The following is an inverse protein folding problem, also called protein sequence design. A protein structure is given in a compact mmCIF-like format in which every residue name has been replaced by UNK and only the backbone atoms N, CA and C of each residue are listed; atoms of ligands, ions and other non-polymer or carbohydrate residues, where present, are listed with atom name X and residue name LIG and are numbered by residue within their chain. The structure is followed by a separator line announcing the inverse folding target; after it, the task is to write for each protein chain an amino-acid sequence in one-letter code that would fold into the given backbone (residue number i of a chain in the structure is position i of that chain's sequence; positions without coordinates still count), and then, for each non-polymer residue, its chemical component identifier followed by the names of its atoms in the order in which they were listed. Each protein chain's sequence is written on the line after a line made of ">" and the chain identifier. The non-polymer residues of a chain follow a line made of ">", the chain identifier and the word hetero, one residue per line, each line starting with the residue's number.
data_IF_338242185068
#
_entry.id   IF_338242185068
#
_cell.length_a   1.000
_cell.length_b   1.000
_cell.length_c   1.000
_cell.angle_alpha   90.00
_cell.angle_beta   90.00
_cell.angle_gamma   90.00
#
_symmetry.space_group_name_H-M   'P 1'
#
loop_
_entity.id
_entity.type
_entity.pdbx_description
1 polymer ?
#
# COMPACT_ATOMS: atom_id res chain seq x y z
N UNK A 1 -37.49 -11.62 57.27
CA UNK A 1 -38.76 -11.48 56.86
C UNK A 1 -38.06 -10.17 57.08
N UNK A 2 -38.32 -9.57 58.27
CA UNK A 2 -38.22 -7.85 58.14
C UNK A 2 -36.77 -7.29 57.81
N UNK A 3 -35.70 -8.38 58.35
CA UNK A 3 -34.36 -8.03 58.08
C UNK A 3 -33.97 -8.09 56.46
N UNK A 4 -34.59 -9.09 55.93
CA UNK A 4 -34.72 -9.27 54.63
C UNK A 4 -34.83 -8.56 53.37
N UNK A 5 -36.46 -7.70 54.23
CA UNK A 5 -37.06 -6.71 53.47
C UNK A 5 -36.30 -5.36 53.66
N UNK A 6 -35.90 -4.75 54.61
CA UNK A 6 -34.97 -3.75 54.55
C UNK A 6 -33.63 -4.04 54.10
N UNK A 7 -32.42 -5.07 53.85
CA UNK A 7 -32.12 -5.26 53.03
C UNK A 7 -31.97 -5.13 51.78
N UNK A 8 -33.46 -5.48 51.39
CA UNK A 8 -34.04 -5.17 50.21
C UNK A 8 -34.14 -3.81 49.48
N UNK A 9 -34.66 -3.17 50.42
CA UNK A 9 -34.56 -1.59 50.28
C UNK A 9 -34.07 -1.00 50.32
N UNK A 10 -32.27 -1.14 50.73
CA UNK A 10 -31.06 -0.95 50.62
C UNK A 10 -30.40 -0.63 49.53
N UNK A 11 -30.75 -1.96 48.98
CA UNK A 11 -29.98 -2.35 47.56
C UNK A 11 -30.93 -2.11 46.31
N UNK A 12 -31.94 -1.78 46.49
CA UNK A 12 -33.14 -1.25 45.66
C UNK A 12 -32.42 0.02 45.26
N UNK A 13 -32.40 1.27 46.41
CA UNK A 13 -31.84 2.65 46.61
C UNK A 13 -30.53 2.55 46.17
N UNK A 14 -29.64 1.77 46.00
CA UNK A 14 -28.04 1.44 45.37
C UNK A 14 -28.46 1.21 43.92
N UNK A 15 -29.03 0.81 43.27
CA UNK A 15 -29.61 0.25 42.05
C UNK A 15 -30.32 1.56 41.35
N UNK A 16 -30.77 1.95 42.32
CA UNK A 16 -31.37 3.40 41.55
C UNK A 16 -30.24 4.34 41.07
N UNK A 17 -29.60 4.75 42.33
CA UNK A 17 -28.30 5.50 42.59
C UNK A 17 -27.54 5.25 41.31
N UNK A 18 -27.08 4.26 40.99
CA UNK A 18 -26.56 3.48 39.21
C UNK A 18 -26.97 3.68 38.25
N UNK A 19 -28.71 3.23 38.50
CA UNK A 19 -29.21 3.52 36.89
C UNK A 19 -29.18 5.04 36.78
N UNK A 20 -29.28 6.24 37.67
CA UNK A 20 -28.79 7.65 37.56
C UNK A 20 -27.52 7.79 37.41
N UNK A 21 -26.56 7.30 37.25
CA UNK A 21 -25.05 7.74 36.93
C UNK A 21 -24.70 7.16 35.74
N UNK A 22 -25.05 5.90 34.90
CA UNK A 22 -25.09 5.06 33.33
C UNK A 22 -26.18 5.97 33.17
N UNK A 23 -27.08 6.67 33.15
CA UNK A 23 -28.37 7.58 32.40
C UNK A 23 -27.11 8.57 32.15
N UNK A 24 -25.93 9.43 32.89
CA UNK A 24 -25.36 10.41 32.54
C UNK A 24 -24.11 10.23 32.03
N UNK A 25 -23.47 9.03 32.35
CA UNK A 25 -22.62 8.55 31.38
C UNK A 25 -23.09 8.47 29.80
N UNK A 26 -24.25 7.78 29.66
CA UNK A 26 -24.87 7.41 28.55
C UNK A 26 -25.11 8.82 27.73
N UNK A 27 -25.62 9.72 28.61
CA UNK A 27 -25.60 11.03 27.80
C UNK A 27 -24.16 12.07 27.21
N UNK A 28 -23.19 11.95 27.84
CA UNK A 28 -22.14 12.12 27.75
C UNK A 28 -21.52 11.22 26.05
N UNK A 29 -21.26 10.28 26.28
CA UNK A 29 -21.36 9.17 25.46
C UNK A 29 -22.05 9.58 24.04
N UNK A 30 -23.58 9.69 24.20
CA UNK A 30 -24.09 10.55 23.25
C UNK A 30 -23.16 11.35 22.81
N UNK A 31 -23.43 12.28 23.42
CA UNK A 31 -22.58 13.97 22.76
C UNK A 31 -21.04 13.73 22.16
N UNK A 32 -20.31 12.54 22.88
CA UNK A 32 -19.48 12.42 22.05
C UNK A 32 -18.99 11.81 20.66
N UNK A 33 -20.40 10.72 20.55
CA UNK A 33 -20.38 10.05 19.17
C UNK A 33 -20.95 11.22 18.58
N UNK A 34 -22.00 11.88 18.96
CA UNK A 34 -22.55 13.48 17.60
C UNK A 34 -21.23 13.96 17.43
N UNK A 35 -20.02 14.36 18.23
CA UNK A 35 -18.74 15.29 17.56
C UNK A 35 -18.15 14.65 16.83
N UNK A 36 -18.00 12.93 17.04
CA UNK A 36 -17.13 11.98 16.32
C UNK A 36 -17.88 12.31 14.99
N UNK A 37 -19.13 12.23 14.69
CA UNK A 37 -20.04 12.05 13.64
C UNK A 37 -19.29 12.98 12.48
N UNK A 38 -19.81 14.38 13.40
CA UNK A 38 -19.94 15.70 12.49
C UNK A 38 -18.20 15.63 11.99
N UNK A 39 -17.17 15.43 13.09
CA UNK A 39 -16.02 15.17 12.49
C UNK A 39 -15.14 14.33 11.19
N UNK A 40 -15.65 13.12 11.64
CA UNK A 40 -15.97 12.22 10.45
C UNK A 40 -16.75 12.44 8.95
N UNK A 41 -17.52 13.63 8.66
CA UNK A 41 -18.13 14.17 7.66
C UNK A 41 -17.69 15.36 7.20
N UNK A 42 -16.97 16.37 8.45
CA UNK A 42 -16.02 17.18 7.78
C UNK A 42 -14.89 16.84 7.11
N UNK A 43 -14.13 15.85 7.83
CA UNK A 43 -13.23 15.07 6.88
C UNK A 43 -13.08 14.54 5.38
N UNK A 44 -14.22 14.05 5.12
CA UNK A 44 -14.73 13.30 3.88
C UNK A 44 -15.23 14.52 3.03
N UNK A 45 -15.31 15.66 3.49
CA UNK A 45 -15.88 16.86 2.76
C UNK A 45 -14.44 17.16 2.14
N UNK A 46 -13.52 17.06 3.23
CA UNK A 46 -12.08 18.09 3.24
C UNK A 46 -11.28 17.37 2.18
N UNK A 47 -11.50 15.71 1.86
CA UNK A 47 -10.83 14.37 1.10
C UNK A 47 -11.37 14.58 -0.33
N UNK A 48 -12.47 14.94 -0.69
CA UNK A 48 -12.87 15.29 -2.32
C UNK A 48 -12.50 16.49 -2.12
N UNK A 49 -12.75 17.74 -1.58
CA UNK A 49 -11.73 18.85 -2.31
C UNK A 49 -10.00 18.55 -2.46
N UNK A 50 -9.38 17.97 -1.81
CA UNK A 50 -8.23 17.59 -1.83
C UNK A 50 -8.13 16.48 -3.29
N UNK A 51 -8.93 15.86 -3.45
CA UNK A 51 -8.56 14.71 -4.66
C UNK A 51 -8.91 15.94 -5.99
N UNK A 52 -10.05 16.49 -5.81
CA UNK A 52 -10.59 17.42 -6.69
C UNK A 52 -8.90 18.58 -6.93
N UNK A 53 -8.13 19.08 -6.13
CA UNK A 53 -7.07 19.93 -6.41
C UNK A 53 -6.29 19.18 -6.85
N UNK A 54 -5.81 18.12 -6.84
CA UNK A 54 -4.82 16.91 -7.56
C UNK A 54 -5.25 16.74 -9.05
N UNK A 55 -6.16 16.37 -8.95
CA UNK A 55 -7.02 16.41 -10.45
C UNK A 55 -6.50 18.08 -10.65
N UNK A 56 -6.68 19.15 -10.62
CA UNK A 56 -6.47 20.54 -11.38
C UNK A 56 -4.97 20.55 -11.28
N UNK A 57 -4.12 20.17 -10.20
CA UNK A 57 -2.69 20.58 -10.41
C UNK A 57 -1.98 19.36 -11.74
N UNK A 58 -3.03 17.92 -11.59
CA UNK A 58 -2.37 17.48 -12.86
C UNK A 58 -2.89 17.79 -13.83
N UNK A 59 -3.72 18.46 -14.08
CA UNK A 59 -4.12 18.87 -15.93
C UNK A 59 -3.31 20.65 -15.82
N UNK A 60 -2.75 21.22 -15.32
CA UNK A 60 -2.00 22.46 -15.08
C UNK A 60 -0.44 22.32 -15.73
N UNK A 61 0.03 20.67 -15.13
CA UNK A 61 1.26 19.92 -15.08
C UNK A 61 0.99 19.47 -16.34
N UNK A 62 -0.16 18.58 -17.06
CA UNK A 62 -0.23 18.42 -18.22
C UNK A 62 0.00 19.28 -19.28
N UNK A 63 -0.62 20.28 -19.34
CA UNK A 63 -0.59 21.70 -19.91
C UNK A 63 1.08 22.49 -20.22
N UNK A 64 1.86 22.39 -18.91
CA UNK A 64 2.87 23.57 -18.81
C UNK A 64 3.96 22.18 -19.59
N UNK A 65 3.93 20.90 -19.44
CA UNK A 65 4.53 20.19 -20.15
C UNK A 65 4.04 20.33 -22.19
N UNK A 66 3.17 20.54 -22.30
CA UNK A 66 2.87 20.67 -23.44
C UNK A 66 3.21 21.79 -24.58
N UNK A 67 3.25 23.17 -23.49
CA UNK A 67 4.50 24.41 -23.84
C UNK A 67 5.85 24.22 -23.82
N UNK A 68 6.62 23.39 -22.76
CA UNK A 68 7.58 23.23 -23.09
C UNK A 68 8.09 22.44 -24.07
N UNK A 69 7.42 20.97 -24.20
CA UNK A 69 7.77 20.49 -25.84
C UNK A 69 7.94 21.35 -27.14
N UNK A 70 6.63 22.57 -27.58
CA UNK A 70 6.22 23.73 -28.05
C UNK A 70 7.37 24.79 -28.02
N UNK A 71 8.18 24.52 -27.27
CA UNK A 71 9.19 26.22 -27.28
C UNK A 71 10.46 25.10 -27.94
N UNK A 72 11.01 23.66 -27.13
CA UNK A 72 11.73 23.21 -27.82
C UNK A 72 11.49 22.73 -29.12
N UNK A 73 10.63 22.73 -29.68
CA UNK A 73 10.25 22.57 -31.09
C UNK A 73 10.99 23.51 -32.13
N UNK A 74 10.36 24.99 -30.87
CA UNK A 74 10.81 26.08 -31.87
C UNK A 74 12.10 26.57 -31.73
N UNK A 75 12.75 26.55 -31.00
CA UNK A 75 14.37 26.47 -30.99
C UNK A 75 14.73 25.67 -31.19
N UNK A 76 14.50 24.35 -31.59
CA UNK A 76 15.28 23.62 -32.73
C UNK A 76 15.45 23.37 -34.50
N UNK A 77 13.98 24.08 -34.53
CA UNK A 77 14.19 25.09 -35.83
C UNK A 77 15.07 26.35 -35.62
N UNK A 78 14.69 27.24 -35.28
CA UNK A 78 15.69 28.40 -34.66
C UNK A 78 17.23 28.36 -35.08
N UNK A 79 18.17 27.31 -34.42
CA UNK A 79 18.93 26.88 -34.87
C UNK A 79 19.49 26.10 -36.08
N UNK A 80 18.58 25.44 -36.57
CA UNK A 80 18.70 24.98 -38.29
C UNK A 80 19.23 25.61 -39.10
N UNK A 81 18.03 27.17 -38.91
CA UNK A 81 18.15 28.10 -39.72
C UNK A 81 19.03 29.08 -39.22
N UNK A 82 19.82 29.08 -38.44
CA UNK A 82 21.14 29.82 -38.08
C UNK A 82 22.22 28.92 -38.17
N UNK A 83 22.29 27.44 -38.45
CA UNK A 83 23.21 26.93 -38.84
C UNK A 83 23.40 26.91 -40.70
N UNK A 84 22.08 27.13 -41.29
CA UNK A 84 22.01 27.22 -42.98
C UNK A 84 22.51 28.68 -43.06
N UNK A 85 21.86 29.62 -42.83
CA UNK A 85 22.49 30.82 -43.30
C UNK A 85 23.79 31.40 -42.96
N UNK A 86 25.10 30.58 -41.80
CA UNK A 86 25.74 30.54 -41.80
C UNK A 86 27.21 29.61 -42.58
N UNK A 87 25.99 28.90 -42.81
CA UNK A 87 27.40 28.20 -44.31
C UNK A 87 27.43 28.67 -45.51
N UNK A 88 26.25 29.97 -46.53
CA UNK A 88 26.13 30.33 -47.15
C UNK A 88 27.37 31.81 -47.27
N UNK A 89 27.32 32.29 -45.73
CA UNK A 89 28.66 33.15 -45.40
C UNK A 89 29.98 32.72 -46.07
N UNK A 90 30.82 31.22 -44.95
CA UNK A 90 31.31 30.76 -45.70
C UNK A 90 32.25 30.38 -47.21
N UNK A 91 31.32 30.94 -48.11
CA UNK A 91 31.06 30.75 -49.39
C UNK A 91 32.16 31.58 -50.22
N UNK A 92 32.67 32.80 -49.45
CA UNK A 92 32.78 33.79 -50.07
C UNK A 92 34.22 34.19 -49.20
N UNK A 93 35.01 33.11 -49.16
CA UNK A 93 36.55 33.65 -48.71
C UNK A 93 37.64 33.57 -49.87
N UNK A 94 38.40 34.16 -50.46
CA UNK A 94 39.39 33.80 -51.45
C UNK A 94 40.41 33.05 -51.68
N UNK A 95 41.02 32.04 -52.58
CA UNK A 95 41.73 30.87 -52.13
C UNK A 95 43.42 31.60 -52.43
N UNK A 96 43.39 31.11 -51.53
CA UNK A 96 44.93 31.28 -50.93
C UNK A 96 46.03 29.81 -51.04
N UNK A 97 46.81 29.80 -51.97
CA UNK A 97 47.51 28.12 -52.25
C UNK A 97 48.01 27.41 -51.32
N UNK A 98 48.06 26.33 -51.53
CA UNK A 98 48.10 24.49 -50.36
C UNK A 98 49.15 24.41 -50.34
N UNK A 99 50.28 24.47 -49.20
CA UNK A 99 51.55 23.49 -49.54
C UNK A 99 51.40 21.99 -48.38
N UNK A 100 52.11 21.28 -48.82
CA UNK A 100 51.73 20.36 -48.51
C UNK A 100 52.97 19.91 -47.07
N UNK A 101 52.37 19.35 -45.91
CA UNK A 101 53.16 18.54 -45.02
C UNK A 101 52.29 17.38 -44.60
N UNK A 102 52.62 15.89 -44.65
CA UNK A 102 52.51 14.98 -44.15
C UNK A 102 52.80 14.54 -43.05
N UNK A 103 51.64 13.37 -42.46
CA UNK A 103 51.72 13.29 -40.94
C UNK A 103 51.05 12.20 -40.42
N UNK A 104 51.87 10.82 -40.28
CA UNK A 104 50.58 9.75 -39.77
C UNK A 104 49.81 9.55 -39.20
N UNK A 105 48.80 8.50 -39.31
CA UNK A 105 47.53 7.70 -38.64
C UNK A 105 48.16 6.75 -37.06
N UNK A 106 47.25 7.28 -35.94
CA UNK A 106 46.88 6.08 -34.89
C UNK A 106 45.02 6.03 -34.93
N UNK A 107 44.33 5.46 -34.30
CA UNK A 107 44.37 4.09 -34.03
C UNK A 107 42.60 3.84 -34.21
N UNK A 108 42.51 2.62 -34.13
CA UNK A 108 40.71 1.84 -34.32
C UNK A 108 40.42 1.66 -32.70
N UNK A 109 39.11 2.23 -32.27
CA UNK A 109 38.13 0.83 -31.60
C UNK A 109 36.93 1.31 -31.96
N UNK A 110 35.99 0.47 -31.33
CA UNK A 110 34.73 0.01 -32.17
C UNK A 110 33.15 0.25 -32.21
N UNK A 111 32.43 -0.32 -32.92
CA UNK A 111 31.02 -0.42 -33.07
C UNK A 111 30.50 -1.37 -32.05
N UNK A 112 29.28 -0.71 -31.11
CA UNK A 112 28.38 -1.56 -30.20
C UNK A 112 26.95 -1.60 -31.01
N UNK A 113 26.70 -2.66 -31.10
CA UNK A 113 25.18 -2.87 -31.86
C UNK A 113 24.00 -2.86 -30.49
N UNK A 114 23.43 -2.12 -30.74
CA UNK A 114 21.97 -1.95 -29.54
C UNK A 114 21.18 -2.56 -30.13
N UNK A 115 20.73 -3.86 -29.54
CA UNK A 115 19.44 -4.43 -29.75
C UNK A 115 18.20 -4.61 -28.77
N UNK A 116 17.19 -4.38 -29.19
CA UNK A 116 16.16 -3.80 -28.61
C UNK A 116 15.03 -5.54 -28.23
N UNK A 117 14.68 -5.03 -27.36
CA UNK A 117 13.75 -5.63 -26.50
C UNK A 117 12.41 -6.02 -26.99
N UNK A 118 11.54 -7.95 -27.21
CA UNK A 118 10.80 -7.51 -28.02
C UNK A 118 9.30 -7.92 -26.73
N UNK A 119 8.24 -7.70 -27.12
CA UNK A 119 6.82 -7.19 -26.37
C UNK A 119 6.39 -8.61 -25.62
N UNK A 120 5.75 -8.42 -24.61
CA UNK A 120 5.25 -9.35 -23.82
C UNK A 120 4.10 -9.60 -24.08
N UNK A 121 3.76 -11.24 -24.81
CA UNK A 121 2.03 -11.52 -24.80
C UNK A 121 1.46 -12.33 -23.42
N UNK A 122 0.14 -11.83 -23.80
CA UNK A 122 -0.90 -11.70 -23.18
C UNK A 122 -1.35 -13.37 -23.41
N UNK A 123 -1.90 -14.17 -22.11
CA UNK A 123 -2.62 -15.49 -22.23
C UNK A 123 -3.98 -14.77 -21.03
N UNK A 124 -5.12 -15.57 -21.59
CA UNK A 124 -6.54 -15.61 -21.28
C UNK A 124 -6.87 -17.13 -20.90
N UNK A 125 -7.02 -17.18 -19.27
CA UNK A 125 -8.28 -18.28 -19.24
C UNK A 125 -8.77 -18.18 -17.82
N UNK A 126 -10.19 -17.78 -17.60
CA UNK A 126 -11.08 -18.62 -17.64
C UNK A 126 -11.12 -20.28 -16.72
N UNK A 127 -11.80 -19.53 -15.03
CA UNK A 127 -12.91 -20.34 -15.25
C UNK A 127 -14.16 -20.17 -14.19
N UNK A 128 -15.36 -19.68 -14.70
CA UNK A 128 -16.27 -19.95 -13.45
C UNK A 128 -16.49 -21.05 -12.79
N UNK A 129 -17.43 -20.89 -11.86
CA UNK A 129 -17.96 -22.06 -10.67
C UNK A 129 -17.35 -22.22 -9.30
N UNK A 130 -16.64 -21.51 -8.36
CA UNK A 130 -16.58 -21.66 -7.10
C UNK A 130 -17.37 -20.67 -6.13
N UNK A 131 -17.95 -19.92 -6.58
CA UNK A 131 -18.89 -18.88 -5.83
C UNK A 131 -19.83 -19.62 -4.54
N UNK A 132 -20.49 -20.20 -5.19
CA UNK A 132 -21.86 -20.36 -4.22
C UNK A 132 -21.92 -21.54 -3.45
N UNK A 133 -20.44 -21.84 -2.53
CA UNK A 133 -20.31 -22.86 -1.65
C UNK A 133 -19.71 -22.17 -0.59
N UNK A 134 -19.30 -20.93 -1.07
CA UNK A 134 -18.16 -20.43 -0.02
C UNK A 134 -19.44 -19.67 1.02
N UNK A 135 -20.32 -18.81 0.29
CA UNK A 135 -21.54 -18.04 1.21
C UNK A 135 -21.43 -18.56 2.22
N UNK A 136 -21.83 -19.97 2.50
CA UNK A 136 -22.96 -20.21 3.89
C UNK A 136 -21.35 -20.05 5.18
N UNK A 137 -20.53 -20.39 4.92
CA UNK A 137 -19.55 -20.31 6.32
C UNK A 137 -19.03 -18.87 6.67
N UNK A 138 -19.69 -17.97 5.83
CA UNK A 138 -19.18 -16.30 5.98
C UNK A 138 -19.87 -15.65 6.86
N UNK A 139 -21.24 -16.02 7.01
CA UNK A 139 -21.98 -14.89 7.95
C UNK A 139 -21.71 -15.31 9.64
N UNK A 140 -21.11 -16.28 9.75
CA UNK A 140 -21.27 -16.70 11.41
C UNK A 140 -20.38 -15.87 12.02
N UNK A 141 -19.26 -14.94 11.60
CA UNK A 141 -18.05 -14.15 12.51
C UNK A 141 -17.93 -12.63 11.85
N UNK A 142 -19.19 -12.04 11.85
CA UNK A 142 -18.83 -10.60 11.52
C UNK A 142 -19.45 -9.67 13.61
N UNK A 143 -18.30 -9.92 14.43
CA UNK A 143 -18.16 -9.15 15.18
C UNK A 143 -17.10 -9.19 15.62
N UNK A 144 -16.53 -7.63 16.11
CA UNK A 144 -15.07 -7.24 16.42
C UNK A 144 -13.98 -6.63 15.85
N UNK A 145 -13.57 -5.34 16.46
CA UNK A 145 -12.87 -4.55 15.50
C UNK A 145 -11.72 -4.18 16.54
N UNK A 146 -10.41 -3.76 15.58
CA UNK A 146 -9.12 -2.74 16.58
C UNK A 146 -8.72 -4.04 17.77
N UNK A 147 -7.35 -4.00 16.66
CA UNK A 147 -6.19 -3.40 17.09
C UNK A 147 -5.31 -3.58 18.77
N UNK A 148 -5.42 -4.85 19.14
CA UNK A 148 -4.05 -5.37 19.99
C UNK A 148 -3.42 -7.07 19.15
N UNK A 149 -2.75 -7.31 20.28
CA UNK A 149 -1.56 -8.63 20.05
C UNK A 149 -2.81 -9.82 19.85
N UNK A 150 -2.75 -10.92 18.85
CA UNK A 150 -3.92 -12.02 18.82
C UNK A 150 -4.29 -12.32 20.35
N UNK A 151 -4.74 -12.42 20.87
CA UNK A 151 -5.35 -12.65 22.20
C UNK A 151 -5.77 -14.29 22.60
N UNK A 152 -6.29 -15.04 20.82
CA UNK A 152 -6.53 -16.28 20.42
C UNK A 152 -5.68 -16.78 20.01
N UNK A 153 -5.11 -18.05 20.44
CA UNK A 153 -3.81 -18.57 20.38
C UNK A 153 -3.93 -19.18 18.55
N UNK A 154 -2.62 -20.14 18.42
CA UNK A 154 -2.37 -20.62 16.90
C UNK A 154 -3.87 -21.10 16.01
N UNK A 155 -4.32 -20.61 14.65
CA UNK A 155 -5.70 -21.38 14.32
C UNK A 155 -4.89 -22.82 14.47
N UNK A 156 -6.07 -23.81 14.55
CA UNK A 156 -5.47 -25.49 14.32
C UNK A 156 -6.85 -25.73 13.05
N UNK A 157 -5.75 -26.42 12.22
CA UNK A 157 -5.93 -27.42 11.61
C UNK A 157 -5.78 -28.59 11.63
N UNK A 158 -6.92 -29.74 10.78
CA UNK A 158 -6.71 -30.93 11.08
C UNK A 158 -5.44 -31.14 9.56
N UNK A 159 -5.95 -30.84 8.35
CA UNK A 159 -4.88 -31.20 7.76
C UNK A 159 -4.13 -29.81 7.13
N UNK A 160 -3.27 -30.42 6.40
CA UNK A 160 -2.53 -28.60 5.93
C UNK A 160 -3.22 -28.36 5.16
N UNK A 161 -3.73 -26.71 5.57
CA UNK A 161 -4.24 -25.59 4.47
C UNK A 161 -4.15 -25.59 3.02
N UNK A 162 -4.68 -25.22 2.28
CA UNK A 162 -4.26 -24.46 0.84
C UNK A 162 -3.80 -23.22 1.23
N UNK A 163 -2.46 -23.43 0.53
CA UNK A 163 -1.76 -22.07 0.39
C UNK A 163 -2.69 -20.61 0.59
N UNK A 164 -4.00 -20.59 -0.47
CA UNK A 164 -5.03 -19.21 -0.51
C UNK A 164 -5.17 -19.34 0.63
N UNK A 165 -5.95 -20.60 1.69
CA UNK A 165 -6.80 -19.95 2.75
C UNK A 165 -5.74 -19.45 3.96
N UNK A 166 -4.03 -19.54 3.81
CA UNK A 166 -3.95 -19.58 5.04
C UNK A 166 -3.54 -17.83 4.78
N UNK A 167 -2.78 -17.57 3.12
CA UNK A 167 -3.06 -16.62 3.22
C UNK A 167 -4.25 -15.57 3.55
N UNK A 168 -5.77 -16.03 3.12
CA UNK A 168 -6.84 -14.92 3.51
C UNK A 168 -6.85 -14.99 4.65
N UNK A 169 -6.75 -16.52 5.67
CA UNK A 169 -6.87 -15.79 7.03
C UNK A 169 -6.01 -15.00 7.44
N UNK A 170 -4.41 -14.95 7.35
CA UNK A 170 -3.51 -13.86 7.46
C UNK A 170 -3.93 -12.48 7.30
N UNK A 171 -4.63 -11.81 5.83
CA UNK A 171 -5.11 -11.30 5.71
C UNK A 171 -6.73 -10.53 6.84
N UNK A 172 -7.14 -11.44 7.00
CA UNK A 172 -8.33 -11.39 7.92
C UNK A 172 -7.94 -11.35 9.34
N UNK A 173 -7.24 -11.35 9.99
CA UNK A 173 -6.33 -11.05 11.40
C UNK A 173 -5.64 -9.90 11.29
N UNK A 174 -4.68 -9.80 10.35
CA UNK A 174 -4.12 -8.32 9.74
C UNK A 174 -4.32 -7.55 8.57
N UNK A 175 -5.71 -7.10 8.83
CA UNK A 175 -6.23 -6.04 7.72
C UNK A 175 -5.38 -4.91 7.26
N UNK A 176 -4.35 -4.90 7.96
CA UNK A 176 -3.05 -3.63 7.35
C UNK A 176 -2.29 -4.01 6.64
N UNK A 177 -1.96 -5.40 6.13
CA UNK A 177 -1.13 -6.46 5.87
C UNK A 177 -2.14 -6.21 4.24
N UNK A 178 -0.75 -6.80 3.11
CA UNK A 178 -1.55 -6.60 1.44
C UNK A 178 -0.50 -7.94 1.53
N UNK A 179 -1.18 -8.81 0.80
CA UNK A 179 -0.13 -9.96 0.34
C UNK A 179 0.38 -9.42 -1.31
N UNK A 180 1.96 -10.21 -1.07
CA UNK A 180 2.97 -9.38 -2.01
C UNK A 180 3.13 -10.37 -3.00
N UNK A 181 3.39 -11.87 -3.06
CA UNK A 181 3.83 -12.95 -3.46
C UNK A 181 4.11 -14.18 -2.71
N UNK A 182 3.95 -15.67 -2.98
CA UNK A 182 4.83 -16.58 -2.86
C UNK A 182 6.05 -16.46 -3.19
N UNK A 183 7.55 -17.07 -2.73
CA UNK A 183 8.59 -17.60 -3.54
C UNK A 183 9.38 -18.41 -2.66
N UNK A 184 9.76 -19.86 -3.08
CA UNK A 184 10.15 -20.73 -2.96
C UNK A 184 9.54 -21.06 -1.12
N UNK A 185 8.37 -21.12 -1.08
CA UNK A 185 7.67 -21.33 0.14
C UNK A 185 7.12 -20.67 1.35
N UNK A 186 7.70 -19.43 1.12
CA UNK A 186 7.40 -18.07 1.75
C UNK A 186 6.81 -17.20 0.97
N UNK A 187 5.81 -17.15 1.77
CA UNK A 187 4.64 -15.89 1.65
C UNK A 187 5.20 -14.66 2.10
N UNK A 188 5.01 -13.62 1.20
CA UNK A 188 5.99 -12.32 1.53
C UNK A 188 4.33 -11.07 1.85
N UNK A 189 4.09 -10.30 2.66
CA UNK A 189 3.21 -9.64 2.65
C UNK A 189 3.73 -8.13 3.09
N UNK A 190 3.27 -7.12 2.24
CA UNK A 190 3.88 -6.02 2.83
C UNK A 190 2.62 -4.98 3.58
N UNK A 191 3.10 -4.02 4.08
CA UNK A 191 1.97 -3.20 4.94
C UNK A 191 1.21 -2.64 3.96
N UNK A 192 -0.01 -2.25 4.01
CA UNK A 192 -1.07 -1.85 3.32
C UNK A 192 -1.14 -0.12 2.68
N UNK A 193 -0.50 0.70 3.65
CA UNK A 193 -0.26 2.01 3.52
C UNK A 193 1.00 2.46 3.91
N UNK A 194 1.77 3.49 3.38
CA UNK A 194 2.81 3.82 3.45
C UNK A 194 2.80 5.57 4.82
N UNK A 195 2.17 5.02 6.28
CA UNK A 195 2.05 5.68 6.53
C UNK A 195 1.34 7.17 6.52
N UNK A 196 0.40 7.72 7.71
CA UNK A 196 0.71 8.61 9.07
C UNK A 196 0.12 7.72 9.88
N UNK A 197 -0.27 6.06 10.00
CA UNK A 197 -1.26 5.24 11.35
C UNK A 197 -0.12 4.45 11.92
N UNK A 198 0.46 4.08 12.83
CA UNK A 198 1.28 2.87 12.87
C UNK A 198 0.76 2.13 14.08
N UNK A 199 -0.21 0.70 12.95
CA UNK A 199 0.28 -0.44 13.41
C UNK A 199 1.47 -0.69 14.06
N UNK A 200 2.07 -1.32 15.25
CA UNK A 200 3.53 -1.72 15.61
C UNK A 200 3.02 -2.87 14.88
N UNK A 201 4.51 -3.51 14.28
CA UNK A 201 4.92 -4.78 13.95
C UNK A 201 4.14 -5.72 14.92
N UNK A 202 3.35 -6.51 14.67
CA UNK A 202 2.88 -7.83 15.48
C UNK A 202 3.86 -8.74 16.44
N UNK A 203 5.18 -8.53 15.87
CA UNK A 203 6.27 -9.49 16.06
C UNK A 203 7.21 -8.91 17.23
N UNK A 204 7.74 -7.68 16.86
CA UNK A 204 8.61 -7.10 17.18
C UNK A 204 8.31 -5.63 17.57
N UNK A 205 6.88 -5.21 17.78
CA UNK A 205 6.22 -3.81 18.34
C UNK A 205 6.85 -2.46 17.95
N UNK A 206 7.87 -2.79 16.46
CA UNK A 206 8.56 -1.49 15.70
C UNK A 206 7.79 -0.95 14.54
N UNK A 207 8.03 0.44 14.13
CA UNK A 207 7.56 0.96 12.61
C UNK A 207 8.84 0.33 11.99
N UNK A 208 8.03 0.04 10.42
CA UNK A 208 8.96 -0.47 9.04
C UNK A 208 8.93 0.77 8.41
N UNK A 209 9.58 1.12 7.27
CA UNK A 209 9.44 1.40 5.82
C UNK A 209 8.48 0.24 4.98
N UNK A 210 9.24 0.24 3.80
CA UNK A 210 8.77 -0.96 2.63
C UNK A 210 9.07 -2.23 3.14
N UNK A 211 9.48 -2.70 3.97
CA UNK A 211 9.89 -4.06 4.59
C UNK A 211 8.66 -4.56 5.50
N UNK A 212 7.67 -5.49 4.69
CA UNK A 212 6.59 -5.60 5.68
C UNK A 212 7.47 -7.52 6.33
N UNK A 213 5.97 -8.55 6.72
CA UNK A 213 6.43 -9.97 7.19
C UNK A 213 6.40 -10.59 6.11
N UNK A 214 7.32 -12.12 6.68
CA UNK A 214 7.36 -13.13 5.70
C UNK A 214 6.49 -14.04 6.86
N UNK A 215 5.70 -15.38 5.86
CA UNK A 215 5.14 -16.59 6.47
C UNK A 215 6.12 -17.49 5.90
N UNK A 216 5.80 -18.98 6.87
CA UNK A 216 6.60 -19.99 6.30
C UNK A 216 6.42 -20.95 7.30
N UNK A 217 6.10 -22.47 6.63
CA UNK A 217 6.05 -23.41 7.59
C UNK A 217 7.15 -23.85 8.04
N UNK A 218 6.78 -24.39 9.23
CA UNK A 218 8.26 -24.71 10.13
C UNK A 218 7.55 -26.43 10.41
N UNK A 219 7.92 -27.26 9.31
CA UNK A 219 7.14 -28.43 9.76
C UNK A 219 5.42 -28.34 9.95
N UNK A 220 4.80 -28.54 11.48
CA UNK A 220 3.25 -28.17 11.24
C UNK A 220 3.02 -26.77 11.78
N UNK A 221 3.77 -26.00 12.26
CA UNK A 221 3.31 -24.91 12.18
C UNK A 221 3.54 -23.64 11.51
N UNK A 222 2.92 -22.90 10.97
CA UNK A 222 3.04 -21.56 10.29
C UNK A 222 3.17 -20.41 11.08
N UNK A 223 4.43 -19.53 10.74
CA UNK A 223 4.70 -18.74 11.44
C UNK A 223 5.05 -17.28 10.81
N UNK A 224 4.66 -16.29 11.36
CA UNK A 224 4.77 -15.15 10.26
C UNK A 224 5.89 -14.24 11.43
N UNK A 225 7.17 -13.95 10.48
CA UNK A 225 8.47 -13.35 10.82
C UNK A 225 8.83 -11.87 10.38
N UNK A 226 9.35 -10.85 10.93
CA UNK A 226 10.02 -9.63 10.75
C UNK A 226 11.18 -9.61 10.34
N UNK A 227 11.27 -8.95 9.21
CA UNK A 227 13.15 -8.94 9.42
C UNK A 227 13.99 -8.29 10.24
N UNK A 228 13.56 -7.53 10.65
CA UNK A 228 14.00 -6.68 12.07
C UNK A 228 14.00 -7.28 13.11
N UNK A 229 13.83 -8.71 13.40
CA UNK A 229 13.35 -9.47 14.73
C UNK A 229 13.67 -11.22 14.38
N UNK A 230 14.25 -11.77 15.26
CA UNK A 230 14.12 -13.22 15.62
C UNK A 230 13.15 -13.92 16.02
N UNK A 231 11.98 -13.22 16.17
CA UNK A 231 10.59 -13.47 17.00
C UNK A 231 9.95 -14.15 15.68
N UNK A 232 9.28 -15.25 16.20
CA UNK A 232 8.91 -16.32 15.69
C UNK A 232 7.07 -15.44 15.65
N UNK A 233 6.28 -15.51 14.83
CA UNK A 233 4.64 -15.27 15.57
C UNK A 233 4.00 -16.81 15.04
N UNK A 234 3.76 -17.45 16.22
CA UNK A 234 2.90 -18.85 15.25
C UNK A 234 1.61 -18.00 15.12
N UNK A 235 1.41 -18.40 14.12
CA UNK A 235 -0.18 -18.07 13.31
C UNK A 235 -1.29 -19.03 13.07
N UNK A 236 -0.61 -20.41 12.78
CA UNK A 236 -1.04 -21.53 12.73
C UNK A 236 -0.73 -22.65 13.13
N UNK A 237 -1.64 -24.12 13.58
CA UNK A 237 -1.05 -25.13 13.92
C UNK A 237 -1.39 -25.87 12.77
N UNK A 238 -0.71 -27.11 12.16
CA UNK A 238 -1.73 -28.71 11.88
C UNK A 238 -1.66 -29.41 12.92
N UNK A 239 -2.72 -30.39 13.44
CA UNK A 239 -2.73 -31.10 14.89
C UNK A 239 -2.86 -32.51 14.18
#
# INVERSE_FOLDING_TARGET
>A
MQSELDSLKQRVVELLAENTEIKAENAKVKAENAKLRQAMEENEARFVKLEQSDKEKAELIAELNCDERTLLKLDKKRFHVATHMGKDIEKVRPKVPLEKSQGSVPKKLPDVKISTPPTSQTLKANQTNALEVQEKYLDSVESEVINSKPEKGPITFEVRPDPELIIKSILKHFPYLKFRNSFRGIDNYNFASPQPWSSPCPICNRKHGNYGLHGEWYGTEYCLTCFTSSNKFKFAIVV
#
